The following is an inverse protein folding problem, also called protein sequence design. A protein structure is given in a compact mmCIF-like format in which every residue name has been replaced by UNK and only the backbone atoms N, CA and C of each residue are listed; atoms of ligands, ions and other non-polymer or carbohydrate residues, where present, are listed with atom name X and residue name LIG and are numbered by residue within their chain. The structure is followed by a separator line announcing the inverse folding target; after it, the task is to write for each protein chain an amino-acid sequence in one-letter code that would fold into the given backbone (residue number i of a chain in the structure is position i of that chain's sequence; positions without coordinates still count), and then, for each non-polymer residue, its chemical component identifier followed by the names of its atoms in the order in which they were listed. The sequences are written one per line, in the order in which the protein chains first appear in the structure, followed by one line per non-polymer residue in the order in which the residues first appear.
data_IF_677646276174
#
_entry.id   IF_677646276174
#
_cell.length_a   1.000
_cell.length_b   1.000
_cell.length_c   1.000
_cell.angle_alpha   90.00
_cell.angle_beta   90.00
_cell.angle_gamma   90.00
#
_symmetry.space_group_name_H-M   'P 1'
#
loop_
_entity.id
_entity.type
_entity.pdbx_description
1 polymer ?
#
# COMPACT_ATOMS: atom_id res chain seq x y z
N UNK A 1 -13.46 22.93 -16.79
CA UNK A 1 -15.06 21.88 -16.52
C UNK A 1 -15.17 22.78 -14.96
N UNK A 2 -15.86 23.83 -15.02
CA UNK A 2 -16.77 24.50 -13.81
C UNK A 2 -16.84 23.55 -12.78
N UNK A 3 -16.32 22.83 -11.74
CA UNK A 3 -16.55 21.60 -10.67
C UNK A 3 -18.12 22.77 -10.03
N UNK A 4 -19.13 21.35 -9.82
CA UNK A 4 -20.17 21.60 -8.70
C UNK A 4 -19.82 21.76 -7.47
N UNK A 5 -19.23 22.81 -6.34
CA UNK A 5 -18.81 22.45 -5.47
C UNK A 5 -20.06 23.50 -4.56
N UNK A 6 -20.70 22.96 -3.72
CA UNK A 6 -21.70 23.46 -3.35
C UNK A 6 -20.93 24.63 -2.29
N UNK A 7 -22.36 25.07 -1.71
CA UNK A 7 -21.27 26.39 -0.15
C UNK A 7 -20.42 25.20 0.65
N UNK A 8 -21.11 24.15 1.25
CA UNK A 8 -20.79 23.53 2.12
C UNK A 8 -19.27 23.35 2.08
N UNK A 9 -18.89 22.54 0.62
CA UNK A 9 -17.41 22.16 0.70
C UNK A 9 -16.44 22.94 0.03
N UNK A 10 -17.39 24.48 -0.73
CA UNK A 10 -16.53 25.44 -0.20
C UNK A 10 -16.17 26.38 1.04
N UNK A 11 -16.95 25.89 2.32
CA UNK A 11 -16.38 26.33 3.39
C UNK A 11 -15.74 25.54 4.10
N UNK A 12 -15.47 24.35 3.73
CA UNK A 12 -15.02 23.17 4.57
C UNK A 12 -13.33 23.44 3.74
N UNK A 13 -13.10 23.59 2.27
CA UNK A 13 -11.75 23.77 1.93
C UNK A 13 -11.01 25.02 2.05
N UNK A 14 -12.05 26.67 2.55
CA UNK A 14 -11.68 27.52 3.20
C UNK A 14 -11.01 27.61 4.55
N UNK A 15 -11.72 26.44 5.49
CA UNK A 15 -11.55 26.13 6.72
C UNK A 15 -9.97 25.46 6.65
N UNK A 16 -10.45 24.39 5.91
CA UNK A 16 -8.62 23.50 5.65
C UNK A 16 -7.42 24.28 5.09
N UNK A 17 -7.84 25.02 4.19
CA UNK A 17 -6.46 26.28 3.16
C UNK A 17 -6.01 26.67 4.90
N UNK A 18 -6.90 27.58 5.50
CA UNK A 18 -6.69 28.29 6.60
C UNK A 18 -5.72 27.43 7.61
N UNK A 19 -6.25 26.12 7.63
CA UNK A 19 -5.40 25.78 9.07
C UNK A 19 -4.08 25.49 8.12
N UNK A 20 -4.14 25.14 7.02
CA UNK A 20 -3.00 24.81 6.48
C UNK A 20 -2.24 25.95 6.73
N UNK A 21 -2.33 27.26 6.49
CA UNK A 21 -1.30 28.78 6.24
C UNK A 21 -0.76 28.27 7.27
N UNK A 22 -1.61 28.10 8.36
CA UNK A 22 -0.45 28.34 10.17
C UNK A 22 1.05 27.05 9.96
N UNK A 23 0.75 26.32 8.82
CA UNK A 23 2.05 25.36 8.91
C UNK A 23 2.97 25.75 7.39
N UNK A 24 4.10 24.68 6.96
CA UNK A 24 4.51 24.78 5.89
C UNK A 24 4.22 23.61 4.87
N UNK A 25 3.00 24.74 4.30
CA UNK A 25 1.92 24.00 3.36
C UNK A 25 2.29 24.73 1.76
N UNK A 26 2.44 24.17 0.84
CA UNK A 26 2.05 24.69 -0.63
C UNK A 26 0.75 24.50 -0.78
N UNK A 27 0.02 25.60 -1.38
CA UNK A 27 -1.21 25.38 -1.58
C UNK A 27 -1.32 26.32 -3.31
N UNK A 28 -2.03 25.59 -4.28
CA UNK A 28 -1.98 25.89 -5.49
C UNK A 28 -2.27 26.94 -5.95
N UNK A 29 -1.99 27.76 -6.62
CA UNK A 29 -2.79 29.57 -6.82
C UNK A 29 -3.74 29.32 -7.30
N UNK A 30 -4.33 28.31 -8.36
CA UNK A 30 -5.54 28.52 -8.86
C UNK A 30 -7.20 28.00 -7.82
N UNK A 31 -6.53 27.07 -7.13
CA UNK A 31 -7.28 26.58 -6.04
C UNK A 31 -7.45 28.00 -4.79
N UNK A 32 -6.70 29.04 -4.83
CA UNK A 32 -6.91 30.12 -3.71
C UNK A 32 -7.60 30.93 -4.54
N UNK A 33 -7.59 31.39 -6.10
CA UNK A 33 -8.26 32.13 -6.90
C UNK A 33 -9.68 31.44 -6.58
N UNK A 34 -9.76 30.37 -7.09
CA UNK A 34 -11.68 29.67 -6.75
C UNK A 34 -12.34 29.97 -5.72
N UNK A 35 -11.33 29.89 -4.39
CA UNK A 35 -11.66 30.31 -3.29
C UNK A 35 -11.66 31.47 -2.60
N UNK A 36 -11.16 32.65 -3.73
CA UNK A 36 -11.12 33.69 -3.07
C UNK A 36 -10.48 33.90 -1.38
N UNK A 37 -8.79 32.97 -1.75
CA UNK A 37 -7.91 33.20 -0.32
C UNK A 37 -6.77 33.93 -0.83
N UNK A 38 -6.28 34.41 -0.15
CA UNK A 38 -5.14 35.90 -0.32
C UNK A 38 -4.02 35.00 0.44
N UNK A 39 -2.58 34.04 0.35
CA UNK A 39 -2.35 33.77 0.30
C UNK A 39 -0.83 34.79 0.89
N UNK A 40 -0.66 34.90 2.04
CA UNK A 40 0.26 35.96 2.51
C UNK A 40 1.97 36.02 2.36
N UNK A 41 2.64 34.77 1.33
CA UNK A 41 3.44 34.24 0.93
C UNK A 41 3.01 33.75 -0.95
N UNK A 42 3.62 34.30 -1.74
CA UNK A 42 3.01 32.95 -3.18
C UNK A 42 4.85 32.70 -3.36
N UNK A 43 5.03 31.20 -3.43
CA UNK A 43 5.61 30.57 -3.25
C UNK A 43 6.04 30.71 -5.05
N UNK A 44 7.40 31.01 -5.71
CA UNK A 44 7.29 30.90 -7.35
C UNK A 44 8.75 30.28 -6.91
N UNK A 45 8.75 29.08 -7.30
CA UNK A 45 10.11 28.41 -7.28
C UNK A 45 9.50 26.60 -7.86
N UNK A 46 10.38 25.84 -8.05
CA UNK A 46 10.27 24.18 -8.01
C UNK A 46 9.94 23.89 -6.75
N UNK A 47 9.07 22.81 -6.17
CA UNK A 47 9.20 22.35 -4.59
C UNK A 47 10.32 21.56 -4.68
N UNK A 48 11.21 21.49 -3.83
CA UNK A 48 12.42 20.97 -3.57
C UNK A 48 11.30 19.97 -2.39
N UNK A 49 10.96 19.16 -2.75
CA UNK A 49 10.54 18.04 -1.79
C UNK A 49 11.46 16.80 -2.11
N UNK A 50 12.94 17.25 -1.32
CA UNK A 50 14.06 15.85 -1.15
C UNK A 50 13.25 15.14 -0.12
N UNK A 51 12.23 14.30 -0.06
CA UNK A 51 12.37 13.58 0.60
C UNK A 51 13.40 12.13 0.50
N UNK A 52 13.56 11.61 1.07
CA UNK A 52 14.60 10.73 1.25
C UNK A 52 13.90 9.47 0.56
N UNK A 53 14.49 8.58 -0.43
CA UNK A 53 13.96 7.22 -0.82
C UNK A 53 13.91 6.03 -0.03
N UNK A 54 14.46 6.07 1.31
CA UNK A 54 14.17 5.51 2.43
C UNK A 54 12.54 6.12 3.21
N UNK A 55 12.17 7.40 3.83
CA UNK A 55 11.30 7.84 3.67
C UNK A 55 10.14 7.95 2.74
N UNK A 56 10.50 7.48 1.62
CA UNK A 56 9.57 7.32 0.06
C UNK A 56 8.78 6.30 0.39
N UNK A 57 9.64 5.11 0.30
CA UNK A 57 8.83 3.55 0.66
C UNK A 57 8.68 3.36 1.82
N UNK A 58 9.23 4.11 2.81
CA UNK A 58 8.36 3.62 4.13
C UNK A 58 7.18 4.28 4.24
N UNK A 59 6.88 5.32 3.69
CA UNK A 59 5.26 6.14 3.38
C UNK A 59 4.54 5.66 2.34
N UNK A 60 4.96 4.49 1.57
CA UNK A 60 4.51 4.34 0.44
C UNK A 60 3.67 2.58 1.30
N UNK A 61 4.67 1.99 2.17
CA UNK A 61 4.28 0.52 2.77
C UNK A 61 3.32 1.21 3.81
N UNK A 62 3.09 2.18 4.74
CA UNK A 62 2.11 2.91 5.51
C UNK A 62 0.88 3.05 4.80
N UNK A 63 1.14 3.99 3.56
CA UNK A 63 -0.34 3.78 3.19
C UNK A 63 -0.82 2.25 2.58
N UNK A 64 -0.01 2.06 1.79
CA UNK A 64 -0.54 0.17 1.18
C UNK A 64 -1.20 -0.53 2.34
N UNK A 65 -0.11 -1.02 3.49
CA UNK A 65 -0.10 -2.06 4.30
C UNK A 65 -0.91 -1.59 5.83
N UNK A 66 -1.17 -0.07 5.99
CA UNK A 66 -1.20 0.50 7.50
C UNK A 66 -0.16 0.93 7.97
N UNK A 67 -0.40 2.10 9.03
CA UNK A 67 0.61 2.59 9.72
C UNK A 67 1.24 2.11 10.64
N UNK A 68 2.81 2.11 10.17
CA UNK A 68 3.82 1.39 10.99
C UNK A 68 4.61 -0.03 10.13
N UNK A 69 3.39 -0.44 9.03
CA UNK A 69 4.12 -1.04 7.74
C UNK A 69 5.73 -0.37 7.52
N UNK A 70 5.98 0.83 7.01
CA UNK A 70 7.17 1.26 6.54
C UNK A 70 8.24 0.88 7.29
N UNK A 71 8.26 1.08 8.84
CA UNK A 71 9.50 1.03 9.64
C UNK A 71 9.35 -0.54 10.38
N UNK A 72 8.39 -1.28 10.16
CA UNK A 72 8.76 -2.91 10.01
C UNK A 72 9.18 -3.67 8.88
N UNK A 73 8.91 -3.13 7.51
CA UNK A 73 9.51 -3.82 6.29
C UNK A 73 10.90 -2.54 6.32
N UNK A 74 11.41 -1.93 6.18
CA UNK A 74 12.38 -1.25 6.08
C UNK A 74 13.01 -0.48 7.16
N UNK A 75 14.08 -0.91 7.82
CA UNK A 75 14.88 -1.00 8.84
C UNK A 75 15.81 0.33 8.06
N UNK A 76 16.75 1.12 8.88
CA UNK A 76 17.88 2.24 8.47
C UNK A 76 18.55 2.06 7.40
N UNK A 77 19.13 0.66 7.29
CA UNK A 77 20.08 -0.26 6.71
C UNK A 77 19.93 -1.13 5.33
N UNK A 78 18.49 -0.67 4.95
CA UNK A 78 18.20 -1.34 3.44
C UNK A 78 18.95 -0.78 2.74
N UNK A 79 18.63 -2.04 1.68
CA UNK A 79 19.76 -1.47 0.24
C UNK A 79 18.44 -1.23 -1.06
N UNK A 80 18.44 0.02 -1.03
CA UNK A 80 17.34 0.38 -2.34
C UNK A 80 18.46 0.59 -3.85
N UNK A 81 18.23 -0.31 -4.44
CA UNK A 81 18.43 -0.15 -5.90
C UNK A 81 17.44 0.44 -6.63
N UNK A 82 18.23 0.57 -8.02
CA UNK A 82 17.50 2.38 -8.38
C UNK A 82 17.10 1.67 -10.06
N UNK A 83 16.55 2.34 -11.15
CA UNK A 83 17.11 2.04 -12.43
C UNK A 83 17.97 2.92 -12.94
N UNK A 84 18.94 2.20 -13.29
CA UNK A 84 20.11 3.01 -13.91
C UNK A 84 19.38 3.69 -14.79
N UNK A 85 17.95 3.83 -15.96
CA UNK A 85 17.95 4.27 -17.15
C UNK A 85 17.27 5.76 -16.49
N UNK A 86 16.38 5.24 -15.03
CA UNK A 86 14.95 6.51 -15.32
C UNK A 86 15.49 6.95 -13.83
N UNK A 87 16.44 6.60 -13.00
CA UNK A 87 17.00 7.08 -11.84
C UNK A 87 15.69 6.31 -10.64
N UNK A 88 14.28 5.72 -10.87
CA UNK A 88 13.18 5.50 -9.96
C UNK A 88 13.87 4.30 -9.21
N UNK A 89 13.56 4.06 -7.85
CA UNK A 89 13.50 3.69 -6.89
C UNK A 89 12.72 1.72 -7.77
N UNK A 90 13.82 0.78 -7.45
CA UNK A 90 12.84 -0.51 -7.69
C UNK A 90 13.01 -1.86 -7.09
N UNK A 91 14.35 -2.18 -6.18
CA UNK A 91 13.88 -2.81 -5.33
C UNK A 91 15.03 -2.77 -4.27
N UNK A 92 14.21 -2.93 -3.16
CA UNK A 92 14.59 -2.94 -1.31
C UNK A 92 14.96 -3.85 -1.14
N UNK A 93 15.85 -4.19 -0.30
CA UNK A 93 17.48 -5.70 0.12
C UNK A 93 17.51 -5.51 1.38
N UNK A 94 17.10 -6.24 2.28
CA UNK A 94 18.26 -6.13 3.48
C UNK A 94 18.89 -7.30 3.40
N UNK A 95 20.24 -6.93 3.01
CA UNK A 95 21.31 -7.75 2.72
C UNK A 95 21.23 -8.35 0.74
N UNK A 96 21.02 -9.68 0.70
CA UNK A 96 20.60 -10.13 -0.39
C UNK A 96 19.35 -10.36 -0.26
N UNK A 97 18.22 -10.39 0.54
CA UNK A 97 17.06 -10.48 0.55
C UNK A 97 16.15 -9.31 0.07
N UNK A 98 15.37 -9.69 -0.83
CA UNK A 98 14.07 -9.09 -1.30
C UNK A 98 13.29 -8.69 -0.79
N UNK A 99 13.28 -7.44 0.03
CA UNK A 99 11.95 -7.39 0.85
C UNK A 99 10.67 -6.88 0.25
N UNK A 100 10.72 -6.09 -0.79
CA UNK A 100 9.78 -5.45 -1.80
C UNK A 100 10.45 -5.34 -3.24
N UNK A 101 9.69 -5.06 -4.57
CA UNK A 101 10.09 -4.23 -5.78
C UNK A 101 8.79 -3.21 -5.61
N UNK A 102 9.33 -2.35 -6.21
CA UNK A 102 8.25 -0.34 -6.16
C UNK A 102 8.39 -1.23 -8.10
N UNK A 103 6.47 -1.07 -8.12
CA UNK A 103 6.35 -1.22 -9.39
C UNK A 103 6.80 0.09 -10.28
N UNK A 104 7.41 0.08 -11.67
CA UNK A 104 7.36 1.28 -11.70
C UNK A 104 5.83 1.92 -12.79
N UNK A 105 4.99 1.37 -12.46
CA UNK A 105 3.61 1.75 -13.08
C UNK A 105 3.18 2.64 -11.87
N UNK A 106 2.59 2.20 -10.99
CA UNK A 106 1.85 2.70 -9.99
C UNK A 106 2.55 3.67 -8.69
N UNK A 107 3.78 2.77 -8.49
CA UNK A 107 4.89 2.92 -7.58
C UNK A 107 4.96 2.61 -6.16
N UNK A 108 3.51 1.13 -6.58
CA UNK A 108 3.38 0.88 -5.33
C UNK A 108 4.24 -0.39 -4.69
N UNK A 109 4.39 -1.00 -3.67
CA UNK A 109 4.83 -2.10 -3.20
C UNK A 109 4.18 -3.77 -3.84
N UNK A 110 5.24 -4.37 -4.36
CA UNK A 110 5.02 -6.40 -4.46
C UNK A 110 6.04 -7.02 -3.55
N UNK A 111 5.31 -7.62 -2.56
CA UNK A 111 5.93 -7.97 -1.62
C UNK A 111 6.98 -9.27 -2.10
N UNK A 112 7.64 -9.33 -1.75
CA UNK A 112 8.95 -10.63 -1.75
C UNK A 112 9.20 -11.32 -0.42
N UNK A 113 9.87 -12.38 -0.63
CA UNK A 113 9.63 -13.40 0.70
C UNK A 113 9.80 -12.93 1.79
N UNK A 114 10.90 -11.94 2.30
CA UNK A 114 11.38 -11.35 3.10
C UNK A 114 10.13 -10.21 3.86
N UNK A 115 9.65 -9.34 2.87
CA UNK A 115 8.85 -8.35 3.11
C UNK A 115 7.25 -9.18 3.87
N UNK A 116 7.16 -10.17 3.17
CA UNK A 116 5.89 -11.03 3.30
C UNK A 116 5.88 -11.37 4.93
N UNK A 117 7.19 -12.13 5.44
CA UNK A 117 8.09 -12.37 6.84
C UNK A 117 7.97 -11.12 7.84
N UNK A 118 8.30 -10.50 7.15
CA UNK A 118 8.56 -9.08 8.14
C UNK A 118 7.15 -8.38 8.21
N UNK A 119 6.11 -8.39 7.49
CA UNK A 119 4.28 -7.60 7.14
C UNK A 119 4.17 -8.80 8.32
N UNK A 120 4.39 -10.00 7.62
CA UNK A 120 3.09 -10.71 8.98
C UNK A 120 3.52 -10.98 10.70
N UNK A 121 4.95 -10.71 10.91
CA UNK A 121 5.18 -11.01 12.15
C UNK A 121 5.19 -9.56 12.89
N UNK A 122 4.85 -8.53 11.68
CA UNK A 122 4.85 -7.43 12.42
C UNK A 122 3.43 -6.31 12.50
N UNK A 123 2.48 -7.13 12.19
CA UNK A 123 1.52 -7.03 12.14
C UNK A 123 -0.10 -8.11 12.85
N UNK A 124 -0.90 -7.08 13.12
CA UNK A 124 -1.91 -8.20 14.14
C UNK A 124 -2.76 -9.14 13.03
N UNK A 125 -3.23 -10.28 13.23
CA UNK A 125 -4.45 -10.88 12.81
C UNK A 125 -5.53 -9.49 12.99
N UNK A 126 -6.44 -9.31 11.92
CA UNK A 126 -6.33 -9.99 10.62
C UNK A 126 -5.52 -8.79 9.37
N UNK A 127 -4.78 -8.36 9.72
CA UNK A 127 -4.11 -7.09 8.67
C UNK A 127 -3.47 -7.61 7.63
N UNK A 128 -4.20 -7.71 6.34
CA UNK A 128 -3.51 -7.87 4.69
C UNK A 128 -3.42 -9.51 5.10
N UNK A 129 -4.15 -10.36 6.09
CA UNK A 129 -4.18 -11.59 5.81
C UNK A 129 -5.37 -12.16 4.64
N UNK A 130 -5.64 -12.94 4.23
CA UNK A 130 -6.73 -14.15 3.66
C UNK A 130 -5.93 -15.32 4.25
N UNK A 131 -6.98 -15.94 5.01
CA UNK A 131 -7.00 -17.12 5.74
C UNK A 131 -7.77 -18.46 4.65
N UNK A 132 -7.24 -19.53 4.08
CA UNK A 132 -7.49 -20.86 3.95
C UNK A 132 -8.15 -21.48 4.62
N UNK A 133 -8.67 -22.60 3.79
CA UNK A 133 -9.05 -24.05 4.71
C UNK A 133 -7.92 -24.85 4.68
N UNK A 134 -7.94 -25.63 5.53
CA UNK A 134 -6.88 -26.99 5.57
C UNK A 134 -6.81 -27.64 3.89
N UNK A 135 -7.83 -27.69 3.05
CA UNK A 135 -7.35 -28.48 1.71
C UNK A 135 -6.97 -27.42 1.05
N UNK A 136 -6.82 -26.05 0.99
CA UNK A 136 -5.90 -25.32 -0.04
C UNK A 136 -4.69 -24.78 0.54
N UNK A 137 -3.79 -25.47 1.72
CA UNK A 137 -2.71 -25.30 2.35
C UNK A 137 -1.40 -25.35 1.32
N UNK A 138 -1.78 -26.67 1.12
CA UNK A 138 -0.19 -27.50 0.65
C UNK A 138 -0.44 -26.93 -0.74
N UNK A 139 -1.80 -26.17 -1.55
CA UNK A 139 -1.62 -25.83 -2.92
C UNK A 139 -0.86 -24.08 -2.61
N UNK A 140 -1.32 -23.58 -1.78
CA UNK A 140 -0.62 -22.25 -0.95
C UNK A 140 0.48 -21.63 -0.91
N UNK A 141 1.00 -23.27 -0.08
CA UNK A 141 2.57 -23.48 0.31
C UNK A 141 3.41 -23.84 -1.48
N UNK A 142 2.90 -24.31 -1.90
CA UNK A 142 3.24 -24.42 -3.70
C UNK A 142 3.12 -23.53 -4.74
N UNK A 143 2.70 -22.22 -3.80
CA UNK A 143 2.66 -21.00 -4.70
C UNK A 143 1.57 -21.36 -5.67
N UNK A 144 0.35 -22.10 -5.63
CA UNK A 144 -0.60 -21.92 -6.41
C UNK A 144 -1.48 -20.79 -6.01
N UNK A 145 -2.17 -20.56 -7.01
CA UNK A 145 -3.68 -19.27 -6.95
C UNK A 145 -5.06 -20.03 -5.62
N UNK A 146 -5.46 -19.19 -4.99
CA UNK A 146 -6.39 -19.50 -3.90
C UNK A 146 -7.63 -19.02 -4.40
N UNK A 147 -8.79 -19.62 -4.56
CA UNK A 147 -10.10 -19.63 -5.45
C UNK A 147 -10.96 -19.19 -4.12
N UNK A 148 -11.76 -18.48 -4.16
CA UNK A 148 -12.89 -17.92 -3.04
C UNK A 148 -13.76 -19.08 -2.44
N UNK A 149 -13.80 -20.26 -2.54
CA UNK A 149 -14.26 -21.21 -2.15
C UNK A 149 -13.47 -21.65 -0.62
N UNK A 150 -11.97 -21.53 -1.01
CA UNK A 150 -11.31 -21.84 0.06
C UNK A 150 -11.07 -20.92 0.75
N UNK A 151 -11.70 -20.05 0.77
CA UNK A 151 -11.11 -19.00 1.76
C UNK A 151 -12.54 -18.53 2.80
N UNK A 152 -11.29 -18.75 4.14
CA UNK A 152 -12.31 -19.05 5.22
C UNK A 152 -12.57 -17.74 6.58
N UNK A 153 -11.60 -16.97 6.18
CA UNK A 153 -11.54 -15.44 6.41
C UNK A 153 -10.57 -14.56 6.02
N UNK A 154 -10.84 -13.29 6.25
CA UNK A 154 -9.80 -12.19 5.59
C UNK A 154 -9.90 -10.97 5.93
N UNK A 155 -9.15 -10.15 6.05
CA UNK A 155 -9.05 -8.50 6.24
C UNK A 155 -10.26 -8.01 5.48
N UNK A 156 -10.72 -7.80 6.11
CA UNK A 156 -12.44 -6.34 5.89
C UNK A 156 -11.77 -5.26 4.93
N UNK A 157 -10.74 -4.63 4.83
CA UNK A 157 -10.04 -3.70 4.32
C UNK A 157 -9.57 -4.29 2.77
N UNK A 158 -9.37 -5.12 2.71
CA UNK A 158 -8.69 -5.88 1.13
C UNK A 158 -9.59 -5.03 0.44
N UNK A 159 -8.74 -4.67 -0.59
CA UNK A 159 -9.80 -3.96 -1.52
C UNK A 159 -8.56 -5.04 -2.90
N UNK A 160 -9.41 -5.42 -4.45
CA UNK A 160 -8.92 -5.61 -5.43
C UNK A 160 -7.82 -4.58 -6.02
N UNK A 161 -6.74 -5.94 -5.98
CA UNK A 161 -5.08 -5.40 -6.46
C UNK A 161 -4.39 -5.17 -5.21
N UNK A 162 -4.78 -5.22 -4.15
CA UNK A 162 -4.06 -5.17 -3.33
C UNK A 162 -3.00 -6.55 -2.55
N UNK A 163 -1.81 -6.31 -2.19
CA UNK A 163 -1.05 -7.18 -1.53
C UNK A 163 -1.23 -7.77 -0.53
N UNK A 164 -1.41 -9.18 -0.22
CA UNK A 164 -2.21 -9.53 0.63
C UNK A 164 -1.20 -11.12 0.94
N UNK A 165 -1.14 -11.49 2.38
CA UNK A 165 -0.84 -12.46 3.33
C UNK A 165 -1.74 -13.70 3.15
N UNK A 166 -1.10 -15.11 2.43
CA UNK A 166 -2.22 -15.91 2.34
C UNK A 166 -1.76 -16.80 3.86
N UNK A 167 -2.60 -16.97 4.73
CA UNK A 167 -2.55 -17.57 5.93
C UNK A 167 -3.02 -19.07 5.99
N UNK A 168 -3.12 -19.94 6.94
CA UNK A 168 -4.05 -20.83 7.75
C UNK A 168 -4.82 -20.45 8.56
N UNK A 169 -5.83 -21.28 9.03
CA UNK A 169 -6.50 -20.74 10.48
C UNK A 169 -6.00 -20.48 11.45
N UNK A 170 -4.32 -20.62 11.54
CA UNK A 170 -3.58 -20.59 13.07
C UNK A 170 -3.07 -19.32 12.45
N UNK A 171 -3.42 -18.69 11.61
CA UNK A 171 -2.16 -17.36 10.93
C UNK A 171 -1.04 -18.14 10.91
N UNK A 172 -0.08 -18.68 10.18
CA UNK A 172 0.64 -19.56 9.62
C UNK A 172 0.81 -19.08 8.37
N UNK A 173 2.14 -18.22 7.68
CA UNK A 173 1.91 -17.61 6.76
C UNK A 173 2.63 -18.83 5.46
N UNK A 174 1.25 -18.69 4.59
CA UNK A 174 1.81 -20.09 3.63
C UNK A 174 2.51 -19.52 2.50
N UNK A 175 2.23 -18.45 1.85
CA UNK A 175 2.02 -17.60 0.42
C UNK A 175 1.93 -15.99 0.60
N UNK A 176 2.63 -15.49 -0.41
CA UNK A 176 1.89 -14.08 -0.15
C UNK A 176 1.41 -13.73 -2.11
N UNK A 177 0.75 -12.83 -2.14
CA UNK A 177 -0.71 -12.72 -3.51
C UNK A 177 -0.83 -11.52 -3.97
N UNK A 178 -1.39 -11.44 -4.91
CA UNK A 178 -2.05 -10.36 -5.39
C UNK A 178 -3.61 -10.25 -5.24
N UNK A 179 -4.52 -9.80 -4.43
CA UNK A 179 -6.20 -9.98 -4.60
C UNK A 179 -6.41 -9.31 -5.85
N UNK A 180 -7.41 -10.54 -6.19
CA UNK A 180 -8.41 -10.61 -7.18
C UNK A 180 -9.78 -9.53 -7.20
N UNK A 181 -10.18 -10.70 -5.49
CA UNK A 181 -11.65 -10.08 -5.45
C UNK A 181 -11.27 -9.12 -4.33
N UNK A 182 -12.13 -7.96 -3.80
CA UNK A 182 -11.94 -7.02 -2.49
C UNK A 182 -12.58 -8.35 -1.27
N UNK A 183 -12.66 -8.33 0.26
CA UNK A 183 -12.94 -8.78 1.23
C UNK A 183 -14.39 -9.12 1.07
N UNK A 184 -15.15 -8.64 0.99
CA UNK A 184 -16.72 -9.38 0.64
C UNK A 184 -16.87 -10.17 -0.31
N UNK A 185 -16.46 -9.88 -1.22
CA UNK A 185 -16.12 -10.91 -2.76
C UNK A 185 -15.51 -11.83 -2.33
N UNK A 186 -14.53 -11.83 -1.53
CA UNK A 186 -13.90 -13.63 -1.28
C UNK A 186 -14.93 -14.06 -0.21
N UNK A 187 -15.25 -13.41 0.53
CA UNK A 187 -16.18 -14.05 1.24
C UNK A 187 -17.61 -14.36 0.96
N UNK A 188 -18.32 -13.90 0.13
CA UNK A 188 -19.47 -14.31 -0.68
C UNK A 188 -19.55 -15.02 -1.56
N UNK A 189 -18.16 -15.16 -2.42
CA UNK A 189 -18.16 -16.11 -3.83
C UNK A 189 -17.75 -17.67 -3.11
N UNK A 190 -18.34 -18.53 -4.10
CA UNK A 190 -17.78 -20.07 -4.02
C UNK A 190 -17.46 -20.30 -5.16
N UNK A 191 -16.76 -19.26 -6.36
CA UNK A 191 -15.83 -19.55 -7.43
C UNK A 191 -14.98 -18.47 -7.63
N UNK A 192 -14.11 -18.77 -8.50
CA UNK A 192 -13.22 -17.56 -9.20
C UNK A 192 -11.71 -17.75 -8.18
N UNK A 193 -10.92 -17.28 -9.15
CA UNK A 193 -9.54 -17.12 -7.96
C UNK A 193 -9.75 -15.56 -7.49
N UNK A 194 -9.42 -15.97 -6.39
CA UNK A 194 -9.33 -14.51 -5.37
C UNK A 194 -8.10 -14.09 -5.57
N UNK A 195 -6.99 -15.02 -4.86
CA UNK A 195 -5.64 -14.47 -4.74
C UNK A 195 -4.83 -15.34 -5.73
N UNK A 196 -4.30 -14.16 -6.83
CA UNK A 196 -3.11 -14.73 -7.67
C UNK A 196 -1.70 -14.62 -6.99
N UNK A 197 -1.58 -15.86 -6.41
CA UNK A 197 0.01 -16.03 -5.40
C UNK A 197 1.08 -15.94 -6.27
N UNK A 198 1.61 -15.03 -5.76
CA UNK A 198 3.18 -14.65 -6.07
C UNK A 198 4.46 -15.84 -5.84
N UNK A 199 4.28 -15.84 -4.54
CA UNK A 199 5.60 -16.83 -3.68
C UNK A 199 5.33 -17.80 -2.78
N UNK A 200 5.06 -18.98 -2.58
CA UNK A 200 4.77 -20.15 -1.41
C UNK A 200 6.06 -20.33 -1.10
N UNK A 201 5.27 -21.32 -0.02
CA UNK A 201 6.89 -21.73 0.52
C UNK A 201 7.55 -21.38 1.47
N UNK A 202 6.99 -20.34 2.67
CA UNK A 202 6.90 -19.55 4.20
C UNK A 202 7.23 -21.27 4.85
#
# INVERSE_FOLDING_TARGET
ASGIMDLDGEEFLRGLVRDLMAGDAIVDEALCRELGIELPYKYRGEVETTVDDLDRVRMVADYQFGRGAGELLFTDDVRIERSRNTGKIRHIYAGDELICTMRASDGLLVLGAEGAVRLHQGTDYPACRVAVNEESEPFARKGKSVFAKFIIDCDNNIRANDEVLIVNADDELLATGKALLCAEEMMDLNHGQAVKTRKGGF
#
